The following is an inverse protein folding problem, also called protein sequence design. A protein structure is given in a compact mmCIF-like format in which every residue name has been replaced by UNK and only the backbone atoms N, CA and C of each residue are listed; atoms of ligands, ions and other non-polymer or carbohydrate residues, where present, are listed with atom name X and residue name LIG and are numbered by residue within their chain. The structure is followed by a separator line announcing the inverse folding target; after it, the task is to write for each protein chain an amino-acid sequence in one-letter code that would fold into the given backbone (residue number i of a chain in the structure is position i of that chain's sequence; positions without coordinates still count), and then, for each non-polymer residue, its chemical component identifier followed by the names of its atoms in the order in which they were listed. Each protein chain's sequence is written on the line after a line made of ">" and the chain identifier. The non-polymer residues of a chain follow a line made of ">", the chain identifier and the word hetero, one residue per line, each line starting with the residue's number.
data_IF_152748785774
#
_entry.id   IF_152748785774
#
_cell.length_a   1.000
_cell.length_b   1.000
_cell.length_c   1.000
_cell.angle_alpha   90.00
_cell.angle_beta   90.00
_cell.angle_gamma   90.00
#
_symmetry.space_group_name_H-M   'P 1'
#
loop_
_entity.id
_entity.type
_entity.pdbx_description
1 polymer ?
#
# COMPACT_ATOMS: atom_id res chain seq x y z
N UNK A 1 -12.89 -13.02 17.31
CA UNK A 1 -11.82 -12.29 16.59
C UNK A 1 -10.90 -13.05 15.62
N UNK A 2 -10.33 -13.94 16.28
CA UNK A 2 -9.24 -15.07 16.51
C UNK A 2 -9.45 -15.72 14.68
N UNK A 3 -10.73 -15.92 14.35
CA UNK A 3 -10.97 -16.59 12.97
C UNK A 3 -10.33 -15.93 12.07
N UNK A 4 -9.78 -17.08 11.07
CA UNK A 4 -9.17 -16.35 9.58
C UNK A 4 -9.82 -15.13 8.92
N UNK A 5 -10.96 -15.18 8.51
CA UNK A 5 -11.46 -14.50 8.14
C UNK A 5 -11.49 -12.99 8.17
N UNK A 6 -11.62 -12.98 10.00
CA UNK A 6 -12.00 -11.99 10.84
C UNK A 6 -10.48 -11.00 10.96
N UNK A 7 -8.99 -11.87 10.85
CA UNK A 7 -7.61 -11.33 11.04
C UNK A 7 -7.85 -11.10 9.51
N UNK A 8 -7.70 -11.88 8.07
CA UNK A 8 -7.85 -11.01 6.73
C UNK A 8 -8.88 -9.83 6.58
N UNK A 9 -9.79 -9.65 6.95
CA UNK A 9 -10.46 -8.72 7.06
C UNK A 9 -9.89 -7.88 7.07
N UNK A 10 -10.04 -7.58 8.49
CA UNK A 10 -8.82 -6.28 9.61
C UNK A 10 -7.86 -5.82 8.96
N UNK A 11 -6.83 -6.83 8.47
CA UNK A 11 -5.51 -6.36 7.96
C UNK A 11 -5.55 -5.90 6.74
N UNK A 12 -7.00 -6.33 5.70
CA UNK A 12 -7.21 -5.65 4.23
C UNK A 12 -7.43 -4.42 4.77
N UNK A 13 -7.74 -3.43 5.78
CA UNK A 13 -7.92 -2.14 6.05
C UNK A 13 -6.97 -1.49 7.64
N UNK A 14 -5.87 -2.30 6.90
CA UNK A 14 -4.54 -1.92 8.07
C UNK A 14 -5.33 -1.88 9.87
N UNK A 15 -5.78 -2.67 10.28
CA UNK A 15 -6.59 -2.72 11.38
C UNK A 15 -5.88 -4.32 12.11
N UNK A 16 -6.01 -4.05 13.34
CA UNK A 16 -5.83 -5.73 13.96
C UNK A 16 -4.84 -6.22 14.02
N UNK A 17 -4.34 -7.50 15.22
CA UNK A 17 -3.25 -7.65 15.47
C UNK A 17 -3.50 -9.48 15.61
N UNK A 18 -2.88 -10.44 15.18
CA UNK A 18 -3.23 -11.45 15.04
C UNK A 18 -2.19 -12.13 16.38
N UNK A 19 -1.32 -11.34 17.36
CA UNK A 19 -0.97 -11.24 17.82
C UNK A 19 -1.88 -11.74 19.36
N UNK A 20 -2.45 -10.85 19.38
CA UNK A 20 -4.05 -11.00 20.79
C UNK A 20 -4.27 -12.66 20.72
N UNK A 21 -4.54 -13.06 19.67
CA UNK A 21 -5.04 -14.51 19.95
C UNK A 21 -4.55 -15.80 20.21
N UNK A 22 -4.66 -16.80 20.94
CA UNK A 22 -3.88 -17.72 21.45
C UNK A 22 -2.52 -17.84 20.66
N UNK A 23 -1.61 -18.86 21.06
CA UNK A 23 -0.77 -19.05 20.77
C UNK A 23 -0.77 -20.16 19.83
N UNK A 24 -2.05 -21.33 19.76
CA UNK A 24 -1.70 -21.99 19.12
C UNK A 24 -2.64 -22.17 17.73
N UNK A 25 -3.16 -20.91 17.87
CA UNK A 25 -3.84 -20.22 16.24
C UNK A 25 -3.10 -19.30 15.55
N UNK A 26 -2.07 -18.80 16.55
CA UNK A 26 -0.85 -17.57 15.66
C UNK A 26 -0.68 -18.36 14.40
N UNK A 27 0.16 -19.53 14.04
CA UNK A 27 0.80 -19.73 13.49
C UNK A 27 0.10 -19.74 12.11
N UNK A 28 -1.13 -20.74 12.61
CA UNK A 28 -1.89 -20.58 10.98
C UNK A 28 -2.71 -19.16 10.80
N UNK A 29 -2.96 -18.12 11.64
CA UNK A 29 -3.71 -16.94 11.14
C UNK A 29 -2.37 -16.09 10.83
N UNK A 30 -0.96 -16.16 10.90
CA UNK A 30 -0.10 -15.12 10.75
C UNK A 30 -0.11 -15.02 8.87
N UNK A 31 -0.25 -16.09 8.02
CA UNK A 31 -0.28 -15.74 6.53
C UNK A 31 -1.21 -15.42 6.02
N UNK A 32 -2.69 -15.13 6.93
CA UNK A 32 -3.60 -14.43 6.44
C UNK A 32 -3.16 -13.11 7.06
N UNK A 33 -2.73 -12.60 7.87
CA UNK A 33 -2.02 -11.12 8.38
C UNK A 33 -1.15 -10.44 7.36
N UNK A 34 -0.53 -11.65 6.67
CA UNK A 34 0.80 -11.01 6.25
C UNK A 34 0.60 -10.39 4.89
N UNK A 35 -0.39 -11.80 4.39
CA UNK A 35 -0.75 -11.50 2.74
C UNK A 35 -1.48 -10.14 2.39
N UNK A 36 -2.44 -9.98 3.94
CA UNK A 36 -3.43 -8.67 3.93
C UNK A 36 -2.82 -7.55 4.26
N UNK A 37 -1.98 -7.53 5.17
CA UNK A 37 -0.87 -6.29 5.77
C UNK A 37 -0.48 -5.75 4.36
N UNK A 38 0.55 -6.73 3.89
CA UNK A 38 1.32 -6.18 2.65
C UNK A 38 0.84 -5.56 1.51
N UNK A 39 -1.03 -5.90 1.34
CA UNK A 39 -1.63 -5.55 0.01
C UNK A 39 -2.19 -4.11 0.73
N UNK A 40 -1.69 -3.83 2.34
CA UNK A 40 -2.25 -2.73 2.53
C UNK A 40 -1.90 -1.80 2.51
N UNK A 41 -0.15 -1.82 2.81
CA UNK A 41 0.97 -1.11 3.01
C UNK A 41 1.25 -0.97 0.87
N UNK A 42 1.36 -1.49 0.22
CA UNK A 42 1.47 -1.45 -0.91
C UNK A 42 0.41 -0.43 -1.62
N UNK A 43 -1.02 -0.80 -0.98
CA UNK A 43 -1.89 0.48 -1.93
C UNK A 43 -1.93 1.45 -1.02
N UNK A 44 -1.33 1.85 0.35
CA UNK A 44 -1.23 3.21 0.74
C UNK A 44 -0.27 3.60 -0.06
N UNK A 45 0.72 3.04 -0.18
CA UNK A 45 2.02 3.60 -0.48
C UNK A 45 1.56 3.73 -1.93
N UNK A 46 1.40 3.17 -2.94
CA UNK A 46 0.60 3.84 -4.16
C UNK A 46 -0.21 4.54 -4.38
N UNK A 47 -1.11 4.92 -3.25
CA UNK A 47 -2.11 6.20 -3.74
C UNK A 47 -1.52 7.13 -3.26
N UNK A 48 -0.42 7.00 -2.07
CA UNK A 48 0.89 8.42 -1.37
C UNK A 48 1.44 8.74 -2.47
N UNK A 49 1.81 8.03 -3.10
CA UNK A 49 3.20 8.01 -4.55
C UNK A 49 2.35 9.24 -5.60
N UNK A 50 0.75 8.26 -5.78
CA UNK A 50 0.08 9.60 -6.83
C UNK A 50 -0.83 10.73 -6.42
N UNK A 51 -0.55 10.76 -5.21
CA UNK A 51 -0.90 11.84 -4.31
C UNK A 51 -0.14 12.93 -4.66
N UNK A 52 1.03 12.53 -4.19
CA UNK A 52 2.05 13.44 -4.22
C UNK A 52 2.90 14.06 -5.77
N UNK A 53 2.64 13.31 -6.62
CA UNK A 53 2.47 12.93 -7.87
C UNK A 53 1.54 14.42 -8.32
N UNK A 54 0.91 14.31 -8.36
CA UNK A 54 -0.31 15.35 -8.64
C UNK A 54 -0.41 16.36 -8.14
N UNK A 55 -0.15 16.29 -6.45
CA UNK A 55 0.25 17.58 -5.86
C UNK A 55 1.34 18.68 -6.52
N UNK A 56 2.49 18.02 -6.77
CA UNK A 56 3.18 18.82 -7.65
C UNK A 56 3.16 19.53 -9.74
N UNK A 57 2.28 18.72 -9.97
CA UNK A 57 2.12 18.50 -11.28
C UNK A 57 1.38 19.67 -11.09
N UNK A 58 0.45 19.87 -10.24
CA UNK A 58 -0.69 20.72 -10.28
C UNK A 58 0.27 22.18 -9.49
N UNK A 59 0.89 22.28 -8.23
CA UNK A 59 1.59 23.19 -8.51
C UNK A 59 2.32 23.86 -9.54
N UNK A 60 3.17 23.18 -10.25
CA UNK A 60 3.82 23.27 -11.33
C UNK A 60 3.23 24.24 -12.91
N UNK A 61 1.96 24.01 -12.78
CA UNK A 61 0.65 24.74 -13.44
C UNK A 61 0.31 26.28 -12.49
N UNK A 62 1.37 26.57 -11.50
CA UNK A 62 0.82 27.87 -11.19
C UNK A 62 1.56 28.73 -11.91
N UNK A 63 1.24 30.28 -12.52
CA UNK A 63 1.83 31.17 -13.00
C UNK A 63 2.66 31.87 -12.08
N UNK A 64 1.81 31.93 -10.73
CA UNK A 64 2.73 33.27 -9.41
C UNK A 64 4.17 31.95 -8.86
N UNK A 65 3.87 30.93 -9.20
CA UNK A 65 5.23 30.09 -8.76
C UNK A 65 7.03 30.78 -8.93
N UNK A 66 7.55 31.09 -7.85
CA UNK A 66 8.86 31.43 -7.94
C UNK A 66 9.63 30.52 -8.65
N UNK A 67 10.71 31.03 -9.47
CA UNK A 67 11.41 30.45 -10.38
C UNK A 67 12.36 29.31 -9.36
N UNK A 68 12.61 29.33 -8.12
CA UNK A 68 13.43 28.85 -7.41
C UNK A 68 12.57 28.02 -6.68
N UNK A 69 10.92 27.94 -6.85
CA UNK A 69 10.03 26.75 -6.42
C UNK A 69 10.03 26.07 -7.32
N UNK A 70 9.56 26.38 -8.30
CA UNK A 70 9.91 25.52 -9.48
C UNK A 70 10.24 24.63 -9.91
N UNK A 71 11.75 24.80 -9.74
CA UNK A 71 13.19 24.07 -9.83
C UNK A 71 13.15 22.89 -9.18
N UNK A 72 12.97 23.30 -8.01
CA UNK A 72 12.71 22.60 -6.95
C UNK A 72 11.99 21.13 -6.64
N UNK A 73 10.56 22.05 -7.39
CA UNK A 73 8.96 21.19 -7.59
C UNK A 73 9.24 20.09 -8.71
N UNK A 74 9.77 20.53 -9.46
CA UNK A 74 10.43 19.50 -11.01
C UNK A 74 11.29 18.96 -10.18
N UNK A 75 12.84 18.86 -9.62
CA UNK A 75 13.42 17.82 -9.37
C UNK A 75 12.81 16.81 -7.87
N UNK A 76 11.57 16.88 -7.20
CA UNK A 76 10.74 16.16 -6.40
C UNK A 76 9.82 15.41 -7.36
N UNK A 77 9.29 16.01 -8.30
CA UNK A 77 8.45 15.15 -9.45
C UNK A 77 9.40 14.62 -9.91
N UNK A 78 10.35 14.47 -10.36
CA UNK A 78 11.26 13.70 -10.78
C UNK A 78 12.06 12.47 -9.85
N UNK A 79 11.99 12.89 -8.80
CA UNK A 79 12.46 11.64 -7.97
C UNK A 79 10.80 10.61 -7.66
N UNK A 80 10.20 11.33 -7.72
CA UNK A 80 8.63 10.71 -7.32
C UNK A 80 8.37 10.00 -8.72
N UNK A 81 8.79 10.28 -9.78
CA UNK A 81 8.40 9.47 -11.27
C UNK A 81 9.42 8.56 -11.05
N UNK A 82 10.35 8.56 -10.29
CA UNK A 82 11.49 7.54 -10.85
C UNK A 82 11.16 6.11 -9.40
N UNK A 83 10.62 6.52 -8.17
CA UNK A 83 10.58 5.85 -7.36
C UNK A 83 8.54 5.16 -7.30
N UNK A 84 8.25 5.70 -8.37
CA UNK A 84 6.72 5.18 -8.33
C UNK A 84 6.55 4.23 -9.52
N UNK A 85 7.88 3.88 -10.31
CA UNK A 85 8.12 2.46 -10.38
C UNK A 85 8.06 1.40 -9.60
N UNK A 86 8.84 1.14 -8.88
CA UNK A 86 8.95 0.31 -7.82
C UNK A 86 7.81 0.25 -7.20
N UNK A 87 6.98 1.40 -6.66
CA UNK A 87 6.06 1.49 -5.40
C UNK A 87 4.55 0.82 -6.33
N UNK A 88 4.61 1.10 -7.79
CA UNK A 88 3.62 0.32 -8.76
C UNK A 88 3.38 -1.14 -8.62
N UNK A 89 5.25 -1.60 -8.95
CA UNK A 89 5.73 -2.77 -9.17
C UNK A 89 5.12 -3.69 -8.17
N UNK A 90 5.15 -2.83 -6.52
CA UNK A 90 4.96 -3.52 -5.29
C UNK A 90 3.49 -3.75 -5.19
N UNK A 91 3.22 -2.93 -5.45
CA UNK A 91 1.08 -3.23 -5.47
C UNK A 91 0.77 -3.83 -6.79
N UNK A 92 1.31 -3.99 -7.70
CA UNK A 92 1.04 -5.16 -8.54
C UNK A 92 1.02 -6.75 -7.76
N UNK A 93 2.24 -6.93 -7.43
CA UNK A 93 2.89 -8.09 -6.62
C UNK A 93 2.14 -7.91 -5.54
N UNK A 94 1.30 -7.06 -4.71
CA UNK A 94 0.69 -7.41 -3.65
C UNK A 94 -0.88 -7.86 -4.13
N UNK A 95 -1.33 -7.62 -5.51
CA UNK A 95 -2.88 -8.12 -5.50
C UNK A 95 -2.64 -9.13 -5.86
N UNK A 96 -1.70 -9.62 -6.99
CA UNK A 96 -1.29 -11.00 -7.45
C UNK A 96 -1.38 -11.90 -6.34
N UNK A 97 -0.29 -11.83 -5.29
CA UNK A 97 -0.55 -12.50 -4.23
C UNK A 97 -1.76 -12.74 -3.66
N UNK A 98 -2.77 -11.17 -3.28
CA UNK A 98 -3.48 -11.59 -2.52
C UNK A 98 -4.72 -12.48 -2.97
N UNK A 99 -5.06 -11.96 -4.87
CA UNK A 99 -6.17 -12.66 -5.68
C UNK A 99 -5.26 -14.48 -5.09
N UNK A 100 -4.15 -14.70 -5.15
CA UNK A 100 -3.71 -16.11 -5.41
C UNK A 100 -3.91 -16.59 -3.63
N UNK A 101 -3.90 -16.10 -2.94
CA UNK A 101 -3.48 -16.20 -1.30
C UNK A 101 -5.42 -16.62 -1.18
N UNK A 102 -6.39 -15.21 -1.74
CA UNK A 102 -7.91 -15.97 -1.89
C UNK A 102 -8.47 -16.78 -2.16
N UNK A 103 -7.85 -16.99 -3.68
CA UNK A 103 -8.28 -18.47 -4.82
C UNK A 103 -8.15 -19.65 -3.94
N UNK A 104 -6.82 -19.81 -3.05
CA UNK A 104 -6.41 -20.70 -2.55
C UNK A 104 -6.95 -21.41 -1.18
N UNK A 105 -7.76 -20.19 -0.50
CA UNK A 105 -8.30 -20.54 0.45
C UNK A 105 -9.71 -20.39 0.66
N UNK A 106 -9.91 -20.21 -0.92
CA UNK A 106 -11.66 -19.92 -0.97
C UNK A 106 -12.05 -18.80 -0.15
N UNK A 107 -11.47 -17.72 -0.18
CA UNK A 107 -12.09 -16.37 0.46
C UNK A 107 -11.98 -15.13 -0.84
N UNK A 108 -13.54 -14.72 -0.43
CA UNK A 108 -14.11 -13.51 -1.29
C UNK A 108 -14.13 -12.54 -1.11
#
# INVERSE_FOLDING_TARGET
>A
YCRPENIFNEALEGRGDFRVCPLDKRESLRSYYQVANNYYQANSEFNRSQSDINYYLKELERKDLAVKDRDDYKKRLYDLRINSSRVQSRYQDAVRNLERFKAERGLN
#
